data_IF_901603429714
#
_entry.id   IF_901603429714
#
_cell.length_a   1.000
_cell.length_b   1.000
_cell.length_c   1.000
_cell.angle_alpha   90.00
_cell.angle_beta   90.00
_cell.angle_gamma   90.00
#
_symmetry.space_group_name_H-M   'P 1'
#
loop_
_entity.id
_entity.type
_entity.pdbx_description
1 polymer ?
#
# COMPACT_ATOMS: atom_id res chain seq x y z
N UNK A 1 -3.06 7.93 -8.18
CA UNK A 1 -4.64 8.47 -8.09
C UNK A 1 -5.31 7.29 -8.44
N UNK A 2 -5.15 6.65 -9.67
CA UNK A 2 -5.94 5.84 -10.32
C UNK A 2 -6.47 4.16 -9.00
N UNK A 3 -5.84 3.58 -8.49
CA UNK A 3 -5.66 2.83 -7.30
C UNK A 3 -6.70 3.48 -6.43
N UNK A 4 -6.57 4.38 -5.75
CA UNK A 4 -6.41 5.39 -4.79
C UNK A 4 -8.43 5.37 -4.89
N UNK A 5 -8.44 5.85 -6.40
CA UNK A 5 -9.64 6.45 -6.71
C UNK A 5 -10.88 4.95 -7.28
N UNK A 6 -10.13 3.69 -7.41
CA UNK A 6 -10.90 2.68 -7.42
C UNK A 6 -11.02 2.10 -6.12
N UNK A 7 -11.16 2.57 -5.16
CA UNK A 7 -11.45 2.00 -3.67
C UNK A 7 -9.97 1.23 -3.33
N UNK A 8 -8.89 1.27 -3.46
CA UNK A 8 -7.37 0.55 -3.10
C UNK A 8 -6.74 1.52 -1.93
N UNK A 9 -6.20 1.38 -1.40
CA UNK A 9 -4.94 1.84 -0.25
C UNK A 9 -3.83 1.93 -1.19
N UNK A 10 -3.14 2.27 -1.19
CA UNK A 10 -1.82 2.89 -1.15
C UNK A 10 -1.08 3.49 -0.10
N UNK A 11 0.26 2.52 0.65
CA UNK A 11 0.81 2.60 1.54
C UNK A 11 2.52 2.34 1.22
N UNK A 12 3.36 3.11 2.10
CA UNK A 12 4.76 2.26 2.30
C UNK A 12 5.12 0.38 3.04
N UNK A 13 5.89 0.00 2.63
CA UNK A 13 5.96 -0.98 3.52
C UNK A 13 5.49 -1.01 5.17
N UNK A 14 5.86 0.12 6.07
CA UNK A 14 5.63 0.46 7.03
C UNK A 14 3.48 0.48 7.42
N UNK A 15 3.16 0.89 6.10
CA UNK A 15 1.94 1.46 6.14
C UNK A 15 1.36 2.29 6.63
N UNK A 16 2.52 3.70 6.16
CA UNK A 16 2.41 5.26 5.97
C UNK A 16 1.77 5.28 4.42
N UNK A 17 1.26 6.77 4.52
CA UNK A 17 1.44 7.72 3.71
C UNK A 17 2.45 8.31 2.65
N UNK A 18 3.55 7.90 3.47
CA UNK A 18 5.02 8.74 2.83
C UNK A 18 5.91 7.54 1.55
N UNK A 19 4.78 7.58 0.56
CA UNK A 19 5.34 6.60 -0.39
C UNK A 19 5.83 7.40 -1.38
N UNK A 20 5.88 8.42 -1.70
CA UNK A 20 6.72 9.87 -2.27
C UNK A 20 8.70 9.52 -2.15
N UNK A 21 8.42 9.79 -0.40
CA UNK A 21 9.96 10.06 -0.14
C UNK A 21 10.65 8.43 0.13
N UNK A 22 9.52 7.41 0.38
CA UNK A 22 10.34 6.29 1.09
C UNK A 22 10.82 5.18 -0.23
N UNK A 23 10.77 5.36 -1.26
CA UNK A 23 11.08 4.31 -2.51
C UNK A 23 10.67 3.27 -2.56
N UNK A 24 9.43 2.64 -1.85
CA UNK A 24 9.01 1.61 -1.65
C UNK A 24 7.39 1.99 -1.19
N UNK A 25 6.65 0.90 -2.44
CA UNK A 25 5.13 1.25 -2.17
C UNK A 25 4.32 0.05 -2.48
N UNK A 26 3.31 -0.27 -1.55
CA UNK A 26 2.27 -1.41 -1.68
C UNK A 26 0.94 -0.74 -2.04
N UNK A 27 0.25 -1.40 -2.72
CA UNK A 27 -0.89 -1.12 -3.95
C UNK A 27 -1.78 -2.54 -3.38
N UNK A 28 -2.87 -2.15 -2.77
CA UNK A 28 -4.14 -3.48 -2.36
C UNK A 28 -5.17 -2.98 -2.15
N UNK A 29 -6.61 -3.54 -2.34
CA UNK A 29 -8.05 -3.58 -2.01
C UNK A 29 -7.36 -3.60 -0.11
N UNK A 30 -8.47 -3.08 0.59
CA UNK A 30 -8.17 -3.02 2.23
C UNK A 30 -8.22 -4.65 2.61
N UNK A 31 -9.06 -5.68 2.16
CA UNK A 31 -9.27 -6.76 2.50
C UNK A 31 -7.07 -7.88 2.27
N UNK A 32 -6.87 -7.40 1.38
CA UNK A 32 -5.44 -7.67 0.93
C UNK A 32 -4.64 -7.12 1.41
N UNK A 33 -4.44 -5.84 1.64
CA UNK A 33 -2.71 -5.19 1.67
C UNK A 33 -2.53 -5.49 3.51
N UNK A 34 -3.00 -5.93 4.10
CA UNK A 34 -2.58 -6.76 5.83
C UNK A 34 -1.84 -8.04 4.82
N UNK A 35 -1.90 -8.76 4.25
CA UNK A 35 -1.37 -10.53 3.77
C UNK A 35 -0.55 -9.72 3.06
N UNK A 36 -0.49 -8.99 2.37
CA UNK A 36 0.66 -8.37 1.20
C UNK A 36 1.30 -8.11 1.93
N UNK A 37 1.72 -7.29 2.86
CA UNK A 37 2.75 -6.01 3.96
C UNK A 37 3.32 -7.38 4.89
N UNK A 38 2.19 -8.55 5.07
CA UNK A 38 2.99 -9.66 5.62
C UNK A 38 3.71 -10.51 4.75
N UNK A 39 3.46 -11.00 3.81
CA UNK A 39 4.33 -11.57 2.68
C UNK A 39 5.80 -10.98 2.38
N UNK A 40 5.58 -9.70 2.57
CA UNK A 40 7.31 -9.01 2.09
C UNK A 40 8.12 -8.97 2.84
N UNK A 41 7.76 -8.76 4.66
CA UNK A 41 8.27 -8.83 5.30
C UNK A 41 8.67 -9.84 5.99
#
# INVERSE_FOLDING_TARGET
>A
LLVRESGGLVTDFKGSDNVLDGGDVICANPRLLKQLAAAIR
#
